data_IF_171701614518
#
_entry.id   IF_171701614518
#
_cell.length_a   1.000
_cell.length_b   1.000
_cell.length_c   1.000
_cell.angle_alpha   90.00
_cell.angle_beta   90.00
_cell.angle_gamma   90.00
#
_symmetry.space_group_name_H-M   'P 1'
#
loop_
_entity.id
_entity.type
_entity.pdbx_description
1 polymer ?
#
# COMPACT_ATOMS: atom_id res chain seq x y z
N UNK A 1 25.82 20.33 -4.84
CA UNK A 1 24.15 19.97 -5.60
C UNK A 1 24.04 19.03 -5.96
N UNK A 2 23.19 18.38 -5.59
CA UNK A 2 22.53 16.54 -5.54
C UNK A 2 21.55 16.69 -6.28
N UNK A 3 21.18 16.69 -7.77
CA UNK A 3 19.66 16.86 -8.63
C UNK A 3 18.90 15.31 -8.59
N UNK A 4 19.31 14.87 -7.08
CA UNK A 4 17.79 13.80 -7.05
C UNK A 4 16.93 13.70 -7.40
N UNK A 5 16.06 14.87 -7.05
CA UNK A 5 14.39 14.58 -8.02
C UNK A 5 14.66 14.71 -9.42
N UNK A 6 15.23 15.21 -10.20
CA UNK A 6 15.17 15.28 -11.66
C UNK A 6 15.81 13.73 -12.18
N UNK A 7 16.38 12.71 -11.09
CA UNK A 7 16.43 11.45 -11.87
C UNK A 7 15.33 10.35 -11.54
N UNK A 8 14.32 11.04 -10.20
CA UNK A 8 13.71 9.49 -10.43
C UNK A 8 12.42 9.41 -10.74
N UNK A 9 11.74 8.78 -11.05
CA UNK A 9 10.20 8.33 -12.03
C UNK A 9 9.78 9.03 -11.41
N UNK A 10 8.46 9.63 -12.03
CA UNK A 10 7.47 10.53 -11.40
C UNK A 10 7.62 11.65 -11.01
N UNK A 11 8.66 12.38 -10.59
CA UNK A 11 9.37 13.12 -10.13
C UNK A 11 9.31 13.32 -8.29
N UNK A 12 9.26 12.08 -8.12
CA UNK A 12 9.04 12.34 -6.10
C UNK A 12 10.32 11.49 -5.72
N UNK A 13 10.65 11.69 -4.64
CA UNK A 13 11.66 10.23 -4.10
C UNK A 13 10.99 9.54 -3.68
N UNK A 14 11.35 8.14 -4.42
CA UNK A 14 10.77 7.02 -3.70
C UNK A 14 11.69 5.83 -2.66
N UNK A 15 12.60 6.18 -2.71
CA UNK A 15 13.83 5.87 -1.93
C UNK A 15 14.42 6.27 -0.82
N UNK A 16 14.81 5.86 0.59
CA UNK A 16 15.36 6.55 1.47
C UNK A 16 17.10 7.03 1.08
N UNK A 17 17.28 7.85 1.26
CA UNK A 17 19.21 7.73 0.83
C UNK A 17 19.52 8.79 1.70
N UNK A 18 21.05 8.86 2.17
CA UNK A 18 22.17 9.33 2.59
C UNK A 18 22.70 9.98 2.09
N UNK A 19 22.80 11.62 2.34
CA UNK A 19 24.12 12.71 2.00
C UNK A 19 24.98 12.99 2.91
N UNK A 20 26.16 13.61 2.69
CA UNK A 20 26.98 14.45 3.30
C UNK A 20 27.18 15.98 2.88
N UNK A 21 26.73 17.09 3.73
CA UNK A 21 26.90 18.21 3.52
C UNK A 21 28.13 18.77 4.21
N UNK A 22 28.61 19.72 3.14
CA UNK A 22 29.66 20.61 4.27
C UNK A 22 29.46 21.78 4.82
N UNK A 23 29.58 22.59 5.64
CA UNK A 23 29.64 24.30 5.64
C UNK A 23 30.34 24.48 7.29
N UNK A 24 31.06 25.83 6.80
CA UNK A 24 32.12 25.98 7.67
C UNK A 24 32.67 24.82 8.17
N UNK A 25 33.19 24.13 8.04
CA UNK A 25 34.37 22.63 8.12
C UNK A 25 33.37 21.99 9.14
N UNK A 26 32.16 22.14 9.54
CA UNK A 26 31.33 20.86 9.80
C UNK A 26 30.50 20.20 8.95
N UNK A 27 30.05 18.97 9.01
CA UNK A 27 29.78 18.24 8.24
C UNK A 27 28.15 18.03 9.24
N UNK A 28 27.34 18.06 8.03
CA UNK A 28 25.92 17.54 8.11
C UNK A 28 25.46 16.56 7.87
N UNK A 29 24.74 15.22 7.83
CA UNK A 29 24.26 13.93 7.16
C UNK A 29 22.59 14.47 7.05
N UNK A 30 22.43 14.51 5.80
CA UNK A 30 20.85 14.86 5.27
C UNK A 30 19.98 13.02 5.21
N UNK A 31 19.47 12.69 5.97
CA UNK A 31 18.54 11.45 5.54
C UNK A 31 17.17 12.12 5.08
N UNK A 32 17.13 11.86 3.45
CA UNK A 32 15.96 12.33 2.51
C UNK A 32 14.45 11.08 2.53
N UNK A 33 13.76 11.25 2.62
CA UNK A 33 12.57 10.01 2.96
C UNK A 33 11.55 10.85 2.01
N UNK A 34 10.53 9.28 1.52
CA UNK A 34 9.56 9.36 0.75
C UNK A 34 8.00 10.60 1.42
N UNK A 35 7.56 11.45 1.05
CA UNK A 35 6.51 12.15 1.47
C UNK A 35 5.37 11.29 1.49
N UNK A 36 5.55 10.45 0.74
CA UNK A 36 3.87 9.67 0.44
C UNK A 36 3.28 8.78 1.82
N UNK A 37 2.16 8.83 1.95
CA UNK A 37 1.57 7.86 2.60
C UNK A 37 2.27 6.59 2.91
N UNK A 38 2.28 6.04 1.60
CA UNK A 38 2.95 4.83 1.41
C UNK A 38 4.17 4.41 2.23
N UNK A 39 5.03 5.38 2.50
CA UNK A 39 6.09 5.21 3.76
C UNK A 39 6.25 5.72 4.35
N UNK A 40 4.99 6.15 5.02
CA UNK A 40 4.67 6.12 6.61
C UNK A 40 5.71 5.58 7.91
N UNK A 41 6.12 4.07 7.38
CA UNK A 41 7.61 3.17 7.97
C UNK A 41 8.63 4.26 7.70
N UNK A 42 8.90 4.19 6.63
CA UNK A 42 10.77 4.63 6.22
C UNK A 42 10.22 5.88 6.96
N UNK A 43 9.18 7.20 7.18
CA UNK A 43 9.71 8.06 8.16
C UNK A 43 9.31 8.03 9.18
N UNK A 44 8.87 7.24 10.06
CA UNK A 44 9.31 6.71 11.19
C UNK A 44 10.73 6.21 11.12
N UNK A 45 11.21 5.62 10.89
CA UNK A 45 12.61 4.65 10.57
C UNK A 45 13.07 5.99 10.41
N UNK A 46 13.59 7.13 9.65
CA UNK A 46 14.40 8.14 9.17
C UNK A 46 14.33 8.85 10.71
N UNK A 47 12.91 8.98 11.23
CA UNK A 47 12.68 10.26 12.38
C UNK A 47 13.75 9.45 13.48
N UNK A 48 13.58 8.20 13.98
CA UNK A 48 14.21 7.50 14.73
C UNK A 48 16.05 7.42 14.69
N UNK A 49 16.29 7.63 13.48
CA UNK A 49 17.82 7.21 12.76
C UNK A 49 18.05 9.18 13.03
N UNK A 50 17.60 9.96 13.18
CA UNK A 50 18.11 11.59 13.41
C UNK A 50 17.79 12.10 14.31
N UNK A 51 19.13 13.08 14.91
CA UNK A 51 18.99 14.01 15.85
C UNK A 51 17.90 15.18 15.45
N UNK A 52 17.68 15.61 14.67
CA UNK A 52 16.80 16.54 13.87
C UNK A 52 16.29 16.17 12.87
N UNK A 53 15.01 16.60 13.07
CA UNK A 53 14.02 16.72 11.72
C UNK A 53 13.49 17.93 11.27
N UNK A 54 13.82 18.38 10.18
CA UNK A 54 13.19 19.34 9.74
C UNK A 54 12.44 18.97 8.66
N UNK A 55 10.98 19.70 8.96
CA UNK A 55 9.43 20.08 8.73
C UNK A 55 9.70 21.38 7.47
N UNK A 56 9.58 20.83 6.28
CA UNK A 56 9.59 21.45 4.94
C UNK A 56 7.34 21.60 5.08
N UNK A 57 7.13 23.14 5.13
CA UNK A 57 5.77 23.48 5.05
C UNK A 57 6.30 24.49 3.86
N UNK A 58 4.48 24.20 2.86
CA UNK A 58 4.65 25.42 1.31
C UNK A 58 3.64 26.74 2.39
N UNK A 59 4.28 27.68 1.96
CA UNK A 59 4.12 29.17 2.48
C UNK A 59 2.36 29.42 1.70
N UNK A 60 2.47 28.83 0.39
CA UNK A 60 1.40 29.17 -0.19
C UNK A 60 0.46 28.29 0.61
N UNK A 61 0.23 27.03 0.72
CA UNK A 61 -0.23 25.49 1.05
C UNK A 61 -0.74 25.75 2.58
N UNK A 62 0.25 25.97 3.39
CA UNK A 62 0.09 26.01 4.69
C UNK A 62 0.23 24.23 5.20
N UNK A 63 -0.24 24.22 6.60
CA UNK A 63 -0.22 22.93 6.89
C UNK A 63 -1.20 21.82 6.27
N UNK A 64 -0.47 20.55 5.75
CA UNK A 64 -1.45 19.83 4.92
C UNK A 64 -1.57 18.44 6.24
N UNK A 65 -3.07 16.93 5.81
CA UNK A 65 -2.83 15.93 6.65
C UNK A 65 -1.36 15.33 6.67
N UNK A 66 -0.73 15.43 6.15
CA UNK A 66 0.42 15.13 5.63
C UNK A 66 1.47 15.78 6.64
N UNK A 67 1.45 16.74 6.83
CA UNK A 67 2.34 17.49 7.51
C UNK A 67 2.58 17.23 9.14
N UNK A 68 0.78 16.93 9.20
CA UNK A 68 0.52 16.76 10.59
C UNK A 68 1.09 15.41 11.11
N UNK A 69 1.21 14.19 9.75
CA UNK A 69 1.32 13.45 10.54
C UNK A 69 3.28 13.00 10.40
N UNK A 70 3.58 14.04 9.86
CA UNK A 70 5.14 13.54 9.78
C UNK A 70 5.96 14.57 11.43
N UNK A 71 5.23 16.00 11.77
CA UNK A 71 4.94 16.29 13.39
C UNK A 71 4.73 15.21 14.36
N UNK A 72 3.89 14.72 14.37
CA UNK A 72 3.47 13.19 14.92
C UNK A 72 4.36 12.29 15.12
N UNK A 73 5.30 11.81 13.77
CA UNK A 73 6.17 11.52 14.31
C UNK A 73 7.47 11.55 14.45
N UNK A 74 7.61 12.72 14.25
CA UNK A 74 8.95 13.42 14.95
C UNK A 74 8.81 13.68 16.43
N UNK A 75 7.68 14.11 17.07
CA UNK A 75 7.36 14.17 18.23
C UNK A 75 7.32 12.46 19.25
N UNK A 76 6.82 11.60 18.53
CA UNK A 76 6.60 10.24 18.98
C UNK A 76 8.53 9.88 18.60
N UNK A 77 9.29 10.19 18.02
CA UNK A 77 10.69 10.02 17.97
C UNK A 77 11.12 10.07 18.90
N UNK A 78 10.83 11.40 19.66
CA UNK A 78 11.39 12.50 20.39
C UNK A 78 12.86 13.36 20.04
N UNK A 79 12.47 13.79 18.29
CA UNK A 79 13.50 14.10 18.12
C UNK A 79 13.02 15.94 17.68
N UNK A 80 14.22 17.06 17.56
CA UNK A 80 13.85 18.34 18.06
C UNK A 80 13.77 18.77 16.30
N UNK A 81 12.43 19.78 16.29
CA UNK A 81 11.63 19.75 15.21
C UNK A 81 12.61 21.43 14.70
N UNK A 82 12.58 21.44 13.47
CA UNK A 82 13.27 22.68 12.50
C UNK A 82 11.70 22.83 11.62
N UNK A 83 11.71 24.04 11.61
CA UNK A 83 10.61 24.22 10.96
C UNK A 83 11.25 25.06 9.30
N UNK A 84 10.79 24.71 8.18
CA UNK A 84 11.59 25.39 6.73
C UNK A 84 10.32 25.52 6.02
N UNK A 85 9.55 27.09 6.24
CA UNK A 85 8.72 27.89 5.56
C UNK A 85 8.71 28.01 4.18
N UNK A 86 8.98 26.97 2.86
CA UNK A 86 9.53 27.16 2.14
C UNK A 86 8.64 28.02 1.06
N UNK A 87 8.98 27.98 -0.37
CA UNK A 87 8.29 29.26 -1.74
C UNK A 87 7.79 30.26 -1.37
N UNK A 88 8.89 31.37 -0.44
CA UNK A 88 8.46 32.76 0.05
C UNK A 88 8.62 33.66 -1.60
N UNK A 89 9.50 33.00 -2.48
CA UNK A 89 9.57 33.55 -3.37
C UNK A 89 8.04 33.58 -3.94
N UNK A 90 6.92 33.02 -4.01
CA UNK A 90 5.79 33.42 -4.39
C UNK A 90 4.98 34.65 -3.56
N UNK A 91 4.27 35.27 -4.64
CA UNK A 91 3.35 36.30 -4.30
C UNK A 91 1.81 35.85 -3.33
N UNK A 92 1.80 34.25 -3.42
CA UNK A 92 0.46 34.14 -2.33
C UNK A 92 1.32 33.70 -1.23
N UNK A 93 2.89 33.73 -0.82
CA UNK A 93 3.52 33.53 0.24
C UNK A 93 2.79 34.65 1.58
N UNK A 94 2.33 33.33 2.55
CA UNK A 94 2.21 34.18 3.79
C UNK A 94 2.25 32.98 4.91
N UNK A 95 4.02 33.63 5.28
CA UNK A 95 4.56 33.07 6.78
C UNK A 95 3.89 33.03 7.87
N UNK A 96 3.31 33.81 8.51
CA UNK A 96 2.75 34.56 9.36
C UNK A 96 1.13 33.31 9.37
N UNK A 97 0.45 33.22 8.55
CA UNK A 97 -0.53 32.12 8.51
C UNK A 97 0.11 31.01 9.00
N UNK A 98 1.40 30.14 8.24
CA UNK A 98 1.71 28.94 8.57
C UNK A 98 2.53 29.19 10.10
N UNK A 99 3.25 29.93 10.12
CA UNK A 99 3.39 30.28 11.76
C UNK A 99 2.20 29.91 12.89
N UNK A 100 1.08 30.33 12.56
CA UNK A 100 -0.27 30.21 13.25
C UNK A 100 -1.10 29.24 13.05
N UNK A 101 -1.18 28.21 12.20
CA UNK A 101 -1.65 26.98 12.20
C UNK A 101 -0.32 25.88 12.89
N UNK A 102 0.85 26.34 12.35
CA UNK A 102 1.27 25.00 13.45
C UNK A 102 1.72 25.55 14.71
N UNK A 103 1.87 26.91 15.40
CA UNK A 103 1.21 26.67 17.03
C UNK A 103 -0.15 25.54 17.57
N UNK A 104 -1.24 25.23 17.03
CA UNK A 104 -1.87 24.76 16.95
C UNK A 104 -1.45 22.96 17.26
N UNK A 105 0.17 23.01 16.80
CA UNK A 105 -0.09 21.28 17.06
C UNK A 105 1.58 21.55 18.12
N UNK A 106 1.64 22.89 18.90
CA UNK A 106 2.34 23.35 19.58
C UNK A 106 4.24 23.83 19.04
N UNK A 107 4.05 23.75 17.71
CA UNK A 107 5.55 24.23 17.36
C UNK A 107 5.20 26.00 17.16
N UNK A 108 5.97 26.01 18.35
CA UNK A 108 5.75 27.78 18.66
C UNK A 108 7.24 28.17 18.39
N UNK A 109 6.81 29.28 17.24
CA UNK A 109 7.97 30.20 16.75
C UNK A 109 9.18 31.22 17.77
N UNK A 110 10.22 30.95 17.83
CA UNK A 110 11.29 32.03 18.80
C UNK A 110 10.82 33.33 18.58
N UNK A 111 10.32 33.74 17.66
CA UNK A 111 10.05 35.07 17.79
C UNK A 111 8.60 35.52 18.40
N UNK A 112 7.87 34.53 18.80
CA UNK A 112 6.65 34.30 19.92
C UNK A 112 6.78 33.97 20.99
N UNK A 113 7.93 33.39 21.93
CA UNK A 113 8.99 33.18 22.73
C UNK A 113 8.60 32.07 23.09
N UNK A 114 8.40 31.29 21.82
CA UNK A 114 9.06 29.56 22.12
C UNK A 114 9.82 28.81 22.14
N UNK A 115 10.17 27.64 21.40
CA UNK A 115 11.25 27.01 21.69
C UNK A 115 11.59 26.53 19.76
N UNK A 116 10.63 26.12 19.20
CA UNK A 116 10.90 26.06 17.98
C UNK A 116 11.54 27.07 16.94
N UNK A 117 12.52 26.84 16.28
CA UNK A 117 13.39 27.70 15.19
C UNK A 117 12.26 27.39 13.99
N UNK A 118 12.46 28.52 13.30
CA UNK A 118 11.41 28.71 12.20
C UNK A 118 12.34 29.70 11.24
N UNK A 119 12.38 28.72 10.17
CA UNK A 119 13.29 29.77 8.91
C UNK A 119 12.65 29.40 7.03
N UNK A 120 12.50 31.21 7.07
CA UNK A 120 11.62 31.24 5.72
C UNK A 120 12.98 31.16 4.91
N UNK A 121 12.51 29.94 3.50
CA UNK A 121 13.34 29.48 2.71
C UNK A 121 12.89 29.56 1.10
N UNK A 122 13.51 29.81 0.20
CA UNK A 122 13.15 29.31 -1.06
C UNK A 122 13.57 28.61 -1.75
N UNK A 123 13.14 27.29 -2.19
CA UNK A 123 13.79 26.39 -2.61
C UNK A 123 14.60 26.84 -4.05
N UNK A 124 13.56 27.48 -4.55
CA UNK A 124 14.25 28.12 -6.38
C UNK A 124 14.92 29.10 -6.37
N UNK A 125 14.69 30.07 -5.30
CA UNK A 125 15.76 31.33 -5.82
C UNK A 125 16.86 30.80 -4.75
N UNK A 126 16.93 29.85 -3.71
CA UNK A 126 18.03 29.42 -2.36
C UNK A 126 17.82 30.49 -1.62
N UNK A 127 17.38 31.34 -1.23
CA UNK A 127 16.76 32.07 -0.09
C UNK A 127 16.77 31.72 0.94
N UNK A 128 17.22 32.24 1.89
CA UNK A 128 17.27 31.34 3.26
C UNK A 128 17.61 29.50 3.67
N UNK A 129 18.18 29.50 2.58
CA UNK A 129 19.13 27.50 2.70
C UNK A 129 20.39 28.29 3.33
N UNK A 130 21.45 29.03 3.48
CA UNK A 130 22.12 28.91 4.27
C UNK A 130 22.45 29.30 5.68
N UNK A 131 20.87 30.34 5.84
CA UNK A 131 20.21 30.27 7.15
C UNK A 131 19.91 29.48 7.59
N UNK A 132 19.26 28.83 7.28
CA UNK A 132 18.86 27.09 7.80
C UNK A 132 19.66 25.88 8.03
N UNK A 133 20.83 26.14 6.94
CA UNK A 133 22.14 25.05 7.51
C UNK A 133 23.09 25.90 8.61
N UNK A 134 22.75 26.94 8.77
CA UNK A 134 23.60 27.52 10.17
C UNK A 134 22.90 27.06 11.37
N UNK A 135 20.91 27.79 11.63
CA UNK A 135 20.63 26.94 12.77
C UNK A 135 20.85 26.10 12.90
N UNK A 136 20.75 24.61 11.70
CA UNK A 136 20.53 23.07 12.19
C UNK A 136 21.74 23.00 12.79
N UNK A 137 22.98 23.22 12.84
CA UNK A 137 24.36 23.95 13.27
C UNK A 137 24.12 24.40 14.97
N UNK A 138 23.53 25.12 14.93
CA UNK A 138 23.50 25.86 16.15
C UNK A 138 22.08 25.01 17.20
N UNK A 139 21.23 24.10 16.74
CA UNK A 139 20.47 23.25 17.23
C UNK A 139 21.24 22.44 18.09
N UNK A 140 22.34 21.69 16.78
CA UNK A 140 23.09 20.76 17.38
C UNK A 140 23.87 20.73 18.33
N UNK A 141 24.31 22.11 18.37
CA UNK A 141 25.36 22.24 19.56
C UNK A 141 24.62 22.40 21.05
N UNK A 142 23.67 23.44 21.23
CA UNK A 142 22.94 23.33 22.07
C UNK A 142 22.11 21.86 22.43
N UNK A 143 22.04 21.39 21.89
CA UNK A 143 21.63 19.32 21.86
C UNK A 143 22.88 18.98 22.38
N UNK A 144 24.26 19.68 22.47
CA UNK A 144 25.82 19.04 22.89
C UNK A 144 25.56 17.41 22.36
N UNK A 145 25.37 17.33 21.22
CA UNK A 145 25.44 15.80 20.50
C UNK A 145 26.82 15.15 20.94
N UNK A 146 26.78 13.87 21.02
CA UNK A 146 28.13 13.51 21.54
C UNK A 146 28.42 11.44 20.97
N UNK A 147 29.29 11.44 20.21
CA UNK A 147 29.38 10.31 20.30
C UNK A 147 30.75 9.34 20.32
N UNK A 148 30.60 8.27 20.63
CA UNK A 148 32.42 7.52 21.26
C UNK A 148 32.66 7.20 19.92
N UNK A 149 33.95 7.60 19.38
CA UNK A 149 34.10 6.65 18.52
C UNK A 149 35.29 5.16 18.99
N UNK A 150 35.85 5.62 19.85
CA UNK A 150 36.60 4.38 20.23
C UNK A 150 35.87 2.90 21.13
N UNK A 151 35.01 2.52 19.93
CA UNK A 151 34.75 1.23 20.61
C UNK A 151 33.94 0.55 18.76
N UNK A 152 33.53 -0.49 18.98
CA UNK A 152 32.95 -1.07 17.76
C UNK A 152 32.09 -0.40 17.46
N UNK A 153 32.17 -0.53 15.64
CA UNK A 153 31.10 0.18 14.99
C UNK A 153 29.80 -0.18 15.20
N UNK A 154 28.54 0.40 15.63
CA UNK A 154 27.44 0.26 15.79
C UNK A 154 26.12 1.50 14.56
N UNK A 155 25.72 0.59 14.18
CA UNK A 155 24.81 1.60 12.85
C UNK A 155 23.83 1.47 12.46
N UNK A 156 22.60 1.66 11.69
CA UNK A 156 21.83 1.64 11.46
C UNK A 156 21.31 1.23 10.32
N UNK A 157 20.76 -0.11 9.44
CA UNK A 157 20.81 -0.17 8.38
C UNK A 157 19.63 0.99 7.74
N UNK A 158 19.79 1.90 6.75
CA UNK A 158 18.89 3.05 5.88
C UNK A 158 18.21 2.38 5.02
N UNK A 159 18.82 1.53 4.16
CA UNK A 159 18.22 0.73 3.03
C UNK A 159 19.04 -0.20 2.81
N UNK A 160 18.57 -1.49 1.97
CA UNK A 160 19.31 -2.76 1.23
C UNK A 160 18.96 -2.92 0.30
N UNK A 161 20.10 -3.97 -0.88
CA UNK A 161 19.34 -3.83 -1.96
C UNK A 161 20.41 -4.72 -2.52
N UNK A 162 20.20 -5.97 -3.73
CA UNK A 162 20.31 -6.87 -4.27
C UNK A 162 21.25 -6.49 -5.55
N UNK A 163 22.15 -5.95 -5.61
CA UNK A 163 22.69 -5.77 -6.63
C UNK A 163 23.32 -7.05 -7.24
N UNK A 164 23.26 -7.03 -9.06
CA UNK A 164 23.86 -8.28 -9.53
C UNK A 164 25.58 -8.48 -9.46
N UNK A 165 26.38 -7.40 -9.44
CA UNK A 165 27.50 -7.60 -9.69
C UNK A 165 28.18 -8.01 -8.10
N UNK A 166 27.63 -6.60 -7.36
CA UNK A 166 28.48 -6.66 -5.89
C UNK A 166 27.75 -7.54 -5.16
N UNK A 167 26.66 -8.15 -5.40
CA UNK A 167 25.73 -9.21 -4.35
C UNK A 167 25.23 -8.35 -3.61
N UNK A 168 24.94 -8.52 -2.52
CA UNK A 168 24.13 -8.19 -1.04
C UNK A 168 24.60 -6.70 -0.61
N UNK A 169 23.82 -5.28 -1.28
CA UNK A 169 24.78 -4.21 -0.62
C UNK A 169 23.62 -3.62 0.64
N UNK A 170 24.12 -2.50 1.56
CA UNK A 170 23.47 -1.99 2.26
C UNK A 170 23.94 -0.94 2.34
N UNK A 171 23.12 0.42 2.85
CA UNK A 171 23.79 1.42 3.17
C UNK A 171 23.01 1.46 4.81
N UNK A 172 24.66 2.26 5.46
CA UNK A 172 24.59 2.22 7.02
C UNK A 172 24.71 3.48 7.30
N UNK A 173 23.85 4.26 8.48
CA UNK A 173 24.23 5.12 8.94
C UNK A 173 25.32 4.40 10.01
N UNK A 174 26.49 4.82 10.53
CA UNK A 174 27.44 4.80 11.69
C UNK A 174 26.76 5.43 12.63
N UNK A 175 26.88 5.44 13.88
CA UNK A 175 26.14 6.27 15.04
C UNK A 175 26.96 5.98 16.13
N UNK A 176 28.04 4.73 16.58
CA UNK A 176 28.94 4.75 16.97
C UNK A 176 29.86 4.35 16.87
N UNK A 177 31.37 4.35 17.43
CA UNK A 177 32.18 3.60 17.03
C UNK A 177 32.88 4.17 15.27
N UNK A 178 33.88 3.10 15.14
CA UNK A 178 34.52 3.81 13.66
C UNK A 178 34.32 2.37 13.00
N UNK A 179 33.39 2.00 11.85
CA UNK A 179 33.54 1.08 10.59
C UNK A 179 34.79 0.91 9.83
N UNK A 180 35.05 0.05 9.65
CA UNK A 180 36.19 -0.24 8.51
C UNK A 180 36.12 -1.37 7.73
N UNK A 181 36.81 -1.15 6.76
CA UNK A 181 37.27 -2.57 5.94
C UNK A 181 37.74 -3.59 6.24
N UNK A 182 36.94 -4.99 6.13
CA UNK A 182 37.90 -5.89 7.11
C UNK A 182 37.08 -6.51 8.52
N UNK A 183 36.15 -5.47 8.80
CA UNK A 183 35.57 -5.39 10.11
C UNK A 183 34.62 -6.96 9.58
N UNK A 184 34.25 -7.65 10.98
CA UNK A 184 33.23 -8.34 10.69
C UNK A 184 31.76 -7.80 11.46
N UNK A 185 30.63 -7.80 10.96
CA UNK A 185 29.37 -7.29 11.25
C UNK A 185 28.65 -8.21 11.60
N UNK A 186 27.33 -7.92 12.21
CA UNK A 186 25.92 -8.53 11.90
C UNK A 186 25.07 -7.54 11.51
N UNK A 187 23.65 -7.83 11.07
CA UNK A 187 22.28 -6.53 11.17
C UNK A 187 21.20 -8.30 11.17
N UNK A 188 20.53 -7.81 11.82
CA UNK A 188 19.02 -8.75 12.08
C UNK A 188 20.06 -10.52 11.98
N UNK A 189 19.23 -11.01 11.01
CA UNK A 189 19.59 -12.10 10.54
C UNK A 189 21.14 -12.43 9.28
N UNK A 190 21.49 -11.36 9.01
CA UNK A 190 22.30 -10.79 8.65
C UNK A 190 23.84 -11.02 8.75
N UNK A 191 24.41 -11.74 8.65
CA UNK A 191 25.78 -11.31 8.48
C UNK A 191 27.39 -11.41 7.98
N UNK A 192 28.04 -11.09 8.05
CA UNK A 192 29.60 -11.51 7.09
C UNK A 192 30.62 -10.72 7.98
N UNK A 193 31.68 -9.77 6.76
CA UNK A 193 32.67 -9.64 7.08
C UNK A 193 32.78 -8.37 5.61
N UNK A 194 32.77 -6.94 6.39
CA UNK A 194 32.90 -5.70 5.46
C UNK A 194 34.25 -5.77 4.53
N UNK A 195 33.64 -6.39 2.90
CA UNK A 195 34.70 -6.51 2.02
C UNK A 195 35.15 -5.22 1.41
N UNK A 196 33.89 -4.19 1.22
CA UNK A 196 34.11 -2.97 1.06
C UNK A 196 33.08 -2.17 1.45
N UNK A 197 33.66 -0.57 1.13
CA UNK A 197 32.45 0.48 1.84
C UNK A 197 32.64 1.77 0.64
N UNK A 198 32.10 2.44 0.40
CA UNK A 198 31.57 3.23 -0.20
C UNK A 198 30.61 4.67 0.31
N UNK A 199 31.32 6.06 0.19
CA UNK A 199 31.08 7.17 0.16
C UNK A 199 29.36 7.58 0.00
N UNK A 200 28.41 8.28 0.43
CA UNK A 200 27.72 9.05 -0.50
C UNK A 200 27.91 9.52 -1.69
N UNK A 201 28.94 9.34 -2.70
CA UNK A 201 29.24 9.79 -3.60
C UNK A 201 30.03 9.07 -4.44
N UNK A 202 29.83 7.67 -4.00
CA UNK A 202 30.27 6.40 -4.59
C UNK A 202 31.92 6.25 -4.90
N UNK A 203 32.47 6.95 -3.97
CA UNK A 203 34.13 6.80 -3.59
C UNK A 203 34.56 5.91 -2.33
N UNK A 204 35.29 5.30 -2.56
CA UNK A 204 36.23 3.91 -2.14
C UNK A 204 36.40 4.53 -0.57
N UNK A 205 35.82 4.08 0.38
CA UNK A 205 36.14 4.38 1.81
C UNK A 205 36.86 3.67 2.71
N UNK A 206 37.92 3.70 3.69
CA UNK A 206 38.29 2.59 4.21
C UNK A 206 38.30 2.67 6.03
N UNK A 207 37.33 3.87 6.68
CA UNK A 207 36.70 4.00 8.00
C UNK A 207 35.19 4.96 7.59
N UNK A 208 34.62 4.77 8.20
CA UNK A 208 33.69 5.44 8.40
C UNK A 208 33.32 5.72 9.63
N UNK A 209 33.60 7.09 10.06
CA UNK A 209 33.01 7.43 11.71
C UNK A 209 31.71 7.84 12.02
N UNK A 210 31.37 8.22 13.46
CA UNK A 210 29.76 8.38 14.00
C UNK A 210 29.37 9.46 12.84
N UNK A 211 27.93 9.43 12.64
CA UNK A 211 27.09 9.88 11.27
C UNK A 211 27.58 10.35 10.54
N UNK A 212 28.40 9.23 9.71
CA UNK A 212 29.01 9.44 8.37
C UNK A 212 28.08 8.16 7.79
N UNK A 213 26.74 8.26 6.86
CA UNK A 213 26.44 6.95 5.51
C UNK A 213 27.34 6.55 4.67
N UNK A 214 27.14 5.04 4.83
CA UNK A 214 28.18 4.35 4.31
C UNK A 214 27.70 3.35 3.61
N UNK A 215 27.96 3.23 1.73
CA UNK A 215 27.37 1.85 1.24
C UNK A 215 28.31 0.82 1.32
N UNK A 216 28.06 -0.77 2.08
CA UNK A 216 28.77 -1.63 2.71
C UNK A 216 28.13 -3.09 2.06
N UNK A 217 29.53 -3.84 1.62
CA UNK A 217 29.14 -4.94 0.68
C UNK A 217 30.31 -5.88 1.68
N UNK A 218 29.59 -7.00 1.10
CA UNK A 218 30.14 -8.66 1.82
C UNK A 218 29.50 -9.34 2.94
N UNK A 219 27.72 -8.90 2.95
CA UNK A 219 26.99 -9.10 3.67
C UNK A 219 26.37 -10.81 3.51
N UNK A 220 26.25 -11.73 4.13
CA UNK A 220 25.75 -13.20 3.14
C UNK A 220 24.28 -12.76 2.33
N UNK A 221 23.24 -11.56 3.20
CA UNK A 221 21.97 -11.91 2.24
C UNK A 221 21.74 -10.18 2.40
N UNK A 222 20.41 -9.84 2.17
CA UNK A 222 19.94 -8.43 2.18
C UNK A 222 19.55 -8.42 3.34
N UNK A 223 19.88 -7.60 4.20
CA UNK A 223 19.68 -7.28 5.77
C UNK A 223 17.88 -6.28 5.63
N UNK A 224 17.20 -6.35 6.97
CA UNK A 224 16.27 -5.47 6.63
C UNK A 224 16.60 -4.05 7.32
N UNK A 225 15.85 -3.17 6.07
CA UNK A 225 16.13 -1.56 6.66
C UNK A 225 15.41 -1.16 7.78
N UNK A 226 15.98 -0.61 8.77
CA UNK A 226 15.64 -0.23 10.09
C UNK A 226 16.35 -1.15 11.02
N UNK A 227 17.00 -2.46 10.72
CA UNK A 227 18.04 -3.25 11.66
C UNK A 227 19.12 -2.54 12.37
N UNK A 228 19.59 -2.80 13.65
CA UNK A 228 21.08 -2.54 13.45
C UNK A 228 22.15 -3.06 13.41
N UNK A 229 22.96 -2.38 12.99
CA UNK A 229 24.10 -3.11 12.51
C UNK A 229 25.11 -2.89 13.85
N UNK A 230 25.44 -4.10 14.41
CA UNK A 230 26.55 -4.36 15.28
C UNK A 230 28.07 -4.73 14.91
N UNK A 231 29.30 -4.33 15.04
CA UNK A 231 30.65 -4.53 14.64
C UNK A 231 30.89 -5.47 15.67
N UNK A 232 31.20 -6.94 15.79
CA UNK A 232 31.82 -8.15 16.18
C UNK A 232 33.00 -8.17 16.47
N UNK A 233 33.77 -8.96 17.15
CA UNK A 233 35.11 -9.34 17.55
C UNK A 233 35.76 -10.42 16.28
N UNK A 234 35.10 -11.20 16.12
CA UNK A 234 34.86 -12.53 14.95
C UNK A 234 33.94 -13.01 14.49
N UNK A 235 33.87 -13.36 13.16
CA UNK A 235 32.76 -14.17 12.34
C UNK A 235 31.83 -15.13 13.04
N UNK A 236 32.36 -16.30 14.56
CA UNK A 236 31.49 -16.68 14.85
C UNK A 236 30.59 -16.09 15.59
N UNK A 237 31.00 -14.89 16.10
CA UNK A 237 30.35 -14.26 17.10
C UNK A 237 28.90 -13.65 16.33
N UNK A 238 29.65 -12.81 15.23
CA UNK A 238 28.01 -12.34 14.09
C UNK A 238 27.68 -13.51 13.80
N UNK A 239 27.52 -15.08 13.32
CA UNK A 239 27.14 -15.75 13.12
C UNK A 239 26.17 -16.49 14.50
N UNK A 240 26.42 -16.30 15.52
CA UNK A 240 25.63 -16.65 16.37
C UNK A 240 24.56 -15.41 16.72
N UNK A 241 25.15 -14.03 16.73
CA UNK A 241 23.69 -13.01 17.03
C UNK A 241 22.71 -13.18 15.71
N UNK A 242 23.17 -13.54 14.34
CA UNK A 242 22.23 -13.65 13.43
C UNK A 242 21.28 -15.36 13.76
N UNK A 243 21.57 -16.49 14.32
CA UNK A 243 21.25 -17.05 14.20
C UNK A 243 20.14 -17.38 15.63
N UNK A 244 20.51 -16.50 16.93
CA UNK A 244 20.06 -15.98 17.93
C UNK A 244 18.26 -15.22 17.76
N UNK A 245 18.78 -14.05 16.65
CA UNK A 245 17.78 -13.04 16.26
C UNK A 245 16.91 -14.22 15.39
N UNK A 246 17.32 -15.27 14.48
CA UNK A 246 16.26 -15.48 13.62
C UNK A 246 15.50 -17.05 14.49
N UNK A 247 16.28 -17.20 15.53
CA UNK A 247 15.24 -18.32 16.56
C UNK A 247 14.50 -17.35 17.14
N UNK A 248 14.99 -16.20 17.93
CA UNK A 248 13.73 -15.60 18.80
C UNK A 248 12.77 -15.14 17.92
N UNK A 249 12.86 -14.55 16.38
CA UNK A 249 12.23 -13.86 15.56
C UNK A 249 11.20 -15.26 15.22
N UNK A 250 11.17 -16.58 15.03
CA UNK A 250 10.53 -17.48 14.86
C UNK A 250 9.98 -17.40 16.47
N UNK A 251 10.37 -17.93 17.73
CA UNK A 251 9.45 -17.94 18.65
C UNK A 251 8.39 -16.83 18.54
N UNK A 252 8.69 -15.75 18.17
CA UNK A 252 7.81 -14.37 18.19
C UNK A 252 6.76 -14.92 17.43
N UNK A 253 7.07 -15.29 15.99
CA UNK A 253 6.21 -15.50 15.38
C UNK A 253 5.25 -16.62 15.94
N UNK A 254 5.69 -17.56 16.16
CA UNK A 254 4.85 -18.50 16.92
C UNK A 254 3.74 -17.93 18.62
N UNK A 255 4.55 -17.26 18.81
CA UNK A 255 3.44 -16.94 20.10
C UNK A 255 2.63 -15.96 19.52
N UNK A 256 2.81 -15.20 18.38
CA UNK A 256 1.80 -14.08 17.67
C UNK A 256 0.65 -14.96 16.96
N UNK A 257 1.04 -15.93 16.93
CA UNK A 257 0.34 -16.90 15.76
C UNK A 257 -0.40 -17.82 16.56
N UNK A 258 -0.17 -18.30 17.82
CA UNK A 258 -1.09 -18.83 19.06
C UNK A 258 -1.49 -17.92 19.77
N UNK A 259 -1.31 -16.23 19.38
CA UNK A 259 -2.08 -15.21 20.39
C UNK A 259 -3.15 -15.03 19.63
N UNK A 260 -3.29 -15.04 17.90
CA UNK A 260 -4.14 -14.40 17.08
C UNK A 260 -5.56 -15.82 16.39
N UNK A 261 -5.25 -17.32 16.59
CA UNK A 261 -5.96 -17.92 16.80
C UNK A 261 -6.85 -17.81 17.63
N UNK A 262 -7.96 -17.63 17.73
CA UNK A 262 -9.16 -18.09 18.59
C UNK A 262 -10.00 -19.00 17.58
N UNK A 263 -10.52 -20.02 18.37
CA UNK A 263 -11.35 -20.94 17.92
C UNK A 263 -12.98 -20.21 17.14
N UNK A 264 -13.09 -18.98 17.62
CA UNK A 264 -14.40 -18.15 17.39
C UNK A 264 -13.66 -17.40 16.12
N UNK A 265 -12.54 -17.17 16.13
CA UNK A 265 -11.77 -16.34 15.05
C UNK A 265 -11.92 -17.25 13.72
N UNK A 266 -11.71 -18.51 13.56
CA UNK A 266 -12.04 -19.38 12.60
C UNK A 266 -13.35 -19.83 12.55
N UNK A 267 -14.02 -20.03 13.12
CA UNK A 267 -15.41 -20.09 13.13
C UNK A 267 -15.72 -18.92 12.40
N UNK A 268 -15.86 -18.02 12.53
CA UNK A 268 -15.80 -16.37 12.01
C UNK A 268 -15.74 -16.46 10.39
N UNK A 269 -14.52 -16.66 10.23
CA UNK A 269 -13.67 -16.80 8.88
C UNK A 269 -14.56 -18.44 7.88
N UNK A 270 -14.79 -19.46 8.94
CA UNK A 270 -15.77 -20.05 7.94
C UNK A 270 -16.76 -19.83 7.76
N UNK A 271 -17.79 -19.05 8.39
CA UNK A 271 -19.03 -18.54 8.42
C UNK A 271 -19.10 -17.20 7.78
N UNK A 272 -17.85 -16.43 7.47
CA UNK A 272 -17.78 -15.51 6.55
C UNK A 272 -17.59 -16.03 5.17
N UNK A 273 -18.73 -16.71 3.92
CA UNK A 273 -18.55 -17.65 3.18
C UNK A 273 -17.71 -17.06 2.16
N UNK A 274 -17.25 -17.79 1.24
CA UNK A 274 -15.96 -17.91 -0.02
C UNK A 274 -15.21 -16.41 -0.03
N UNK A 275 -14.34 -15.95 0.91
CA UNK A 275 -13.66 -14.84 0.99
C UNK A 275 -12.89 -14.76 -0.27
N UNK A 276 -12.49 -14.45 -1.27
CA UNK A 276 -12.29 -14.13 -2.24
C UNK A 276 -10.20 -13.82 -2.12
N UNK A 277 -9.58 -14.45 -1.88
CA UNK A 277 -8.36 -14.16 -1.78
C UNK A 277 -7.83 -13.95 -3.18
N UNK A 278 -6.64 -12.51 -3.15
CA UNK A 278 -5.99 -12.55 -4.29
C UNK A 278 -4.28 -12.43 -3.70
N UNK A 279 -3.59 -13.49 -4.31
CA UNK A 279 -2.30 -13.90 -3.81
C UNK A 279 -1.64 -13.24 -5.10
N UNK A 280 -0.40 -12.46 -4.10
CA UNK A 280 0.30 -11.69 -4.89
C UNK A 280 2.02 -11.92 -4.48
N UNK A 281 2.93 -11.95 -5.19
CA UNK A 281 4.29 -11.91 -4.86
C UNK A 281 4.81 -10.43 -5.31
N UNK A 282 5.48 -9.87 -4.29
CA UNK A 282 6.42 -8.47 -4.56
C UNK A 282 7.62 -8.26 -4.52
N UNK A 283 8.00 -7.76 -5.61
CA UNK A 283 9.95 -7.90 -5.99
C UNK A 283 10.01 -6.27 -6.05
N UNK A 284 11.21 -5.95 -4.98
CA UNK A 284 11.66 -4.51 -5.58
C UNK A 284 12.90 -4.59 -5.59
N UNK A 285 13.11 -3.46 -6.42
CA UNK A 285 15.13 -2.91 -6.21
C UNK A 285 15.51 -2.97 -4.98
N UNK A 286 14.51 -2.05 -3.90
CA UNK A 286 14.96 -1.77 -2.57
C UNK A 286 13.68 -2.38 -1.22
N UNK A 287 14.98 -3.07 -0.11
CA UNK A 287 14.07 -3.69 0.49
C UNK A 287 12.92 -3.14 1.17
N UNK A 288 12.78 -1.32 1.71
CA UNK A 288 12.36 -0.66 1.91
C UNK A 288 10.93 -0.44 0.66
N UNK A 289 10.91 -0.15 -0.48
CA UNK A 289 10.33 -0.56 -1.23
C UNK A 289 9.18 -1.67 -1.28
N UNK A 290 9.47 -2.81 -0.91
CA UNK A 290 9.09 -3.77 -0.76
C UNK A 290 8.29 -4.23 0.38
N UNK A 291 8.57 -3.20 1.19
CA UNK A 291 7.46 -2.92 2.89
C UNK A 291 6.24 -2.22 2.51
N UNK A 292 6.73 -0.92 1.55
CA UNK A 292 5.82 0.28 1.11
C UNK A 292 5.05 -0.25 0.23
N UNK A 293 5.37 -1.12 -0.79
CA UNK A 293 3.97 -1.76 -1.45
C UNK A 293 3.35 -2.64 -0.66
N UNK A 294 3.66 -3.80 -0.23
CA UNK A 294 3.38 -4.71 0.64
C UNK A 294 1.99 -3.80 1.61
N UNK A 295 2.69 -3.48 2.31
CA UNK A 295 1.43 -2.80 3.11
C UNK A 295 0.61 -1.76 2.24
N UNK A 296 0.82 -1.23 1.50
CA UNK A 296 0.17 -0.72 0.31
C UNK A 296 -1.21 -1.09 0.02
N UNK A 297 -0.82 -2.41 -0.73
CA UNK A 297 -1.69 -3.39 -1.26
C UNK A 297 -2.39 -4.00 -0.33
N UNK A 298 -1.98 -4.38 0.76
CA UNK A 298 -2.69 -5.30 1.88
C UNK A 298 -3.83 -4.16 2.68
N UNK A 299 -3.31 -2.71 2.23
CA UNK A 299 -4.49 -2.01 3.11
C UNK A 299 -5.96 -1.96 1.42
N UNK A 300 -5.74 -1.94 0.65
CA UNK A 300 -6.88 -2.11 -0.37
C UNK A 300 -8.17 -3.69 -0.06
N UNK A 301 -7.40 -4.58 1.20
CA UNK A 301 -8.77 -5.43 1.17
C UNK A 301 -9.26 -5.20 1.82
N UNK A 302 -10.48 -5.45 2.04
CA UNK A 302 -12.27 -5.23 2.29
C UNK A 302 -12.86 -6.98 2.40
N UNK A 303 -13.80 -6.96 2.94
CA UNK A 303 -15.04 -8.12 3.37
C UNK A 303 -14.73 -9.11 2.37
N UNK A 304 -15.11 -8.81 0.99
CA UNK A 304 -15.22 -9.61 -0.52
C UNK A 304 -14.30 -9.69 -0.63
N UNK A 305 -12.93 -9.24 -0.94
CA UNK A 305 -11.63 -9.80 -1.60
C UNK A 305 -10.46 -9.22 -0.74
N UNK A 306 -9.16 -10.10 -0.14
CA UNK A 306 -8.00 -9.84 0.50
C UNK A 306 -7.13 -10.45 -0.13
N UNK A 307 -6.52 -9.22 -0.36
CA UNK A 307 -5.23 -9.12 -0.82
C UNK A 307 -4.02 -10.22 -0.04
N UNK A 308 -3.19 -11.02 -0.31
CA UNK A 308 -2.34 -11.58 0.38
C UNK A 308 -1.08 -11.74 -0.48
N UNK A 309 -0.47 -11.25 0.24
CA UNK A 309 0.96 -11.10 -0.40
C UNK A 309 2.08 -12.05 0.34
N UNK A 310 1.73 -13.12 -0.52
CA UNK A 310 3.13 -14.66 -0.35
C UNK A 310 4.08 -14.47 0.06
N UNK A 311 4.79 -13.22 -0.83
CA UNK A 311 6.38 -13.32 -0.88
C UNK A 311 6.55 -12.20 -1.39
N UNK A 312 7.44 -11.66 -0.61
CA UNK A 312 7.70 -9.71 -0.79
C UNK A 312 9.52 -10.39 -0.70
N UNK A 313 10.52 -9.66 -2.07
CA UNK A 313 11.90 -10.01 -1.85
C UNK A 313 12.91 -8.35 -3.05
N UNK A 314 13.66 -8.83 -2.38
CA UNK A 314 14.74 -7.85 -3.29
C UNK A 314 15.24 -8.57 -4.20
N UNK A 315 15.26 -7.43 -5.45
CA UNK A 315 16.45 -7.88 -6.44
C UNK A 315 15.76 -8.44 -7.76
N UNK A 316 16.17 -8.80 -9.13
CA UNK A 316 15.26 -8.92 -9.95
C UNK A 316 14.20 -10.21 -9.71
N UNK A 317 13.52 -10.63 -10.60
CA UNK A 317 12.46 -11.56 -10.34
C UNK A 317 12.84 -12.77 -11.53
N UNK A 318 13.14 -13.81 -10.70
CA UNK A 318 13.91 -14.78 -10.86
C UNK A 318 13.01 -16.27 -10.86
N UNK A 319 13.48 -17.49 -11.64
CA UNK A 319 12.68 -18.52 -11.88
C UNK A 319 11.84 -18.76 -10.78
N UNK A 320 12.19 -19.05 -9.68
CA UNK A 320 11.85 -19.04 -8.15
C UNK A 320 10.38 -18.56 -8.11
N UNK A 321 10.50 -17.64 -8.37
CA UNK A 321 9.61 -16.50 -8.12
C UNK A 321 8.57 -16.74 -8.84
N UNK A 322 8.70 -17.46 -10.07
CA UNK A 322 7.63 -17.82 -11.23
C UNK A 322 7.07 -19.03 -10.99
N UNK A 323 7.63 -19.96 -10.54
CA UNK A 323 7.15 -21.26 -9.92
C UNK A 323 6.26 -20.75 -8.62
N UNK A 324 6.77 -20.13 -7.84
CA UNK A 324 6.10 -20.11 -6.55
C UNK A 324 4.65 -19.30 -7.18
N UNK A 325 5.17 -18.17 -8.01
CA UNK A 325 3.32 -17.98 -8.80
C UNK A 325 2.67 -18.69 -9.27
N UNK A 326 3.24 -19.37 -10.03
CA UNK A 326 2.11 -20.28 -11.12
C UNK A 326 1.89 -21.45 -9.51
N UNK A 327 2.50 -21.94 -8.79
CA UNK A 327 2.06 -22.74 -7.61
C UNK A 327 1.26 -22.50 -6.90
N UNK A 328 0.83 -21.15 -6.84
CA UNK A 328 -0.17 -20.64 -5.97
C UNK A 328 -1.24 -19.28 -6.47
N UNK A 329 -1.09 -19.74 -7.93
CA UNK A 329 -1.85 -18.66 -8.49
C UNK A 329 -2.20 -17.78 -8.42
N UNK A 330 -0.72 -16.83 -8.09
CA UNK A 330 -0.50 -15.48 -7.89
C UNK A 330 0.13 -14.59 -8.61
N UNK A 331 -0.02 -13.00 -8.68
CA UNK A 331 -0.05 -12.57 -9.52
C UNK A 331 1.64 -11.93 -8.97
N UNK A 332 2.57 -11.48 -10.30
CA UNK A 332 4.13 -10.92 -9.90
C UNK A 332 3.71 -9.67 -9.90
N UNK A 333 4.19 -8.74 -8.54
CA UNK A 333 4.67 -7.32 -8.73
C UNK A 333 5.82 -7.16 -8.84
N UNK A 334 6.46 -6.20 -9.97
CA UNK A 334 7.69 -6.01 -9.75
C UNK A 334 7.70 -4.49 -9.41
N UNK A 335 8.60 -3.90 -9.08
CA UNK A 335 8.58 -2.31 -8.28
C UNK A 335 9.88 -2.37 -9.08
N UNK A 336 10.20 -0.94 -10.00
CA UNK A 336 12.05 -0.66 -10.61
C UNK A 336 11.93 -1.87 -10.84
N UNK A 337 12.22 -3.08 -10.85
CA UNK A 337 12.98 -4.66 -11.24
C UNK A 337 12.60 -4.68 -12.53
N UNK A 338 13.46 -5.58 -13.27
CA UNK A 338 13.30 -6.30 -13.80
C UNK A 338 13.26 -8.02 -14.17
N UNK A 339 12.73 -8.80 -14.62
CA UNK A 339 12.65 -10.33 -14.65
C UNK A 339 14.11 -10.54 -15.63
N UNK A 340 14.55 -12.10 -15.04
CA UNK A 340 15.70 -12.53 -15.57
C UNK A 340 15.03 -13.23 -17.01
N UNK A 341 16.15 -13.27 -17.58
CA UNK A 341 15.83 -13.80 -19.17
C UNK A 341 14.76 -15.35 -18.96
N UNK A 342 15.49 -16.11 -18.07
CA UNK A 342 14.82 -17.22 -18.13
C UNK A 342 13.09 -17.20 -17.35
N UNK A 343 13.40 -16.15 -15.73
CA UNK A 343 12.19 -15.98 -15.22
C UNK A 343 11.15 -15.66 -16.46
N UNK A 344 11.55 -15.05 -17.30
CA UNK A 344 10.27 -13.96 -18.79
C UNK A 344 9.92 -15.30 -19.31
N UNK A 345 10.69 -16.38 -19.57
CA UNK A 345 10.04 -17.40 -20.51
C UNK A 345 9.74 -17.93 -19.82
N UNK A 346 9.64 -18.65 -18.75
CA UNK A 346 8.83 -19.13 -18.03
C UNK A 346 7.34 -18.69 -17.62
N UNK A 347 7.60 -17.64 -17.21
CA UNK A 347 6.08 -16.83 -17.00
C UNK A 347 5.35 -17.00 -17.86
N UNK A 348 5.66 -16.71 -19.69
CA UNK A 348 5.12 -16.90 -20.64
C UNK A 348 4.55 -18.60 -20.73
N UNK A 349 5.04 -19.01 -20.15
CA UNK A 349 5.05 -20.63 -20.69
C UNK A 349 3.89 -21.07 -19.71
N UNK A 350 4.05 -20.63 -18.39
CA UNK A 350 3.24 -20.64 -17.59
C UNK A 350 1.99 -19.84 -17.44
N UNK A 351 1.53 -18.50 -18.15
CA UNK A 351 0.71 -17.67 -18.26
C UNK A 351 0.52 -17.19 -16.86
N UNK A 352 1.84 -16.96 -16.34
CA UNK A 352 1.89 -16.05 -14.67
C UNK A 352 1.78 -14.60 -15.62
N UNK A 353 0.80 -13.86 -14.78
CA UNK A 353 0.81 -12.22 -14.89
C UNK A 353 1.71 -11.73 -14.32
N UNK A 354 2.53 -10.54 -14.96
CA UNK A 354 3.90 -10.17 -14.39
C UNK A 354 3.72 -8.67 -14.72
N UNK A 355 3.63 -8.09 -13.95
CA UNK A 355 3.54 -6.34 -13.77
C UNK A 355 4.40 -5.76 -13.25
N UNK A 356 5.32 -4.73 -14.21
CA UNK A 356 6.27 -3.74 -13.28
C UNK A 356 5.92 -2.44 -13.46
N UNK A 357 6.33 -1.54 -12.64
CA UNK A 357 5.77 -0.52 -12.64
C UNK A 357 6.41 0.33 -11.54
N UNK A 358 6.69 1.07 -12.02
CA UNK A 358 8.17 2.74 -11.57
C UNK A 358 7.76 3.45 -10.66
N UNK A 359 6.09 3.54 -10.78
CA UNK A 359 5.49 4.45 -9.59
C UNK A 359 4.26 3.98 -9.05
N UNK A 360 4.22 3.67 -7.59
CA UNK A 360 3.64 2.80 -6.27
C UNK A 360 2.01 3.29 -6.85
N UNK A 361 1.40 3.89 -6.93
CA UNK A 361 0.20 4.26 -7.49
C UNK A 361 -0.41 3.84 -8.63
N UNK A 362 0.54 3.56 -9.75
CA UNK A 362 0.36 2.64 -10.94
C UNK A 362 -0.45 1.11 -10.52
N UNK A 363 0.82 0.73 -9.34
CA UNK A 363 0.58 -1.19 -9.37
C UNK A 363 -0.75 -1.07 -8.24
N UNK A 364 -0.84 0.25 -7.63
CA UNK A 364 -2.51 -0.14 -6.71
C UNK A 364 -3.93 -0.02 -7.15
N UNK A 365 -3.81 0.93 -8.39
CA UNK A 365 -4.65 1.28 -9.26
C UNK A 365 -5.22 0.14 -10.22
N UNK A 366 -3.69 -0.57 -10.38
CA UNK A 366 -3.85 -1.69 -11.65
C UNK A 366 -4.36 -3.10 -10.13
N UNK A 367 -4.31 -3.23 -9.31
CA UNK A 367 -4.57 -4.19 -8.38
C UNK A 367 -6.31 -3.97 -7.81
N UNK A 368 -6.53 -2.96 -7.41
CA UNK A 368 -7.57 -2.50 -6.82
C UNK A 368 -8.88 -2.52 -8.15
N UNK A 369 -8.15 -2.26 -9.75
CA UNK A 369 -8.87 -2.78 -10.94
C UNK A 369 -9.23 -4.49 -11.08
N UNK A 370 -8.27 -5.09 -10.96
CA UNK A 370 -8.18 -6.30 -10.20
C UNK A 370 -9.08 -7.24 -9.45
N UNK A 371 -9.20 -6.42 -8.37
CA UNK A 371 -10.09 -6.71 -7.72
C UNK A 371 -11.59 -6.12 -7.56
N UNK A 372 -12.08 -5.48 -8.08
CA UNK A 372 -12.84 -5.24 -9.31
C UNK A 372 -13.54 -6.23 -9.66
N UNK A 373 -12.70 -6.70 -10.73
CA UNK A 373 -12.79 -7.45 -11.91
C UNK A 373 -12.94 -8.97 -11.08
N UNK A 374 -12.75 -9.59 -9.78
CA UNK A 374 -12.85 -10.48 -9.01
C UNK A 374 -14.53 -10.42 -8.51
N UNK A 375 -14.70 -9.52 -8.31
CA UNK A 375 -16.17 -8.75 -7.55
C UNK A 375 -17.18 -9.47 -8.39
N UNK A 376 -18.66 -10.02 -7.65
CA UNK A 376 -19.13 -10.89 -8.43
C UNK A 376 -20.41 -9.92 -8.76
N UNK A 377 -21.23 -9.87 -9.64
CA UNK A 377 -21.97 -9.10 -10.49
C UNK A 377 -23.18 -8.27 -9.45
N UNK A 378 -23.66 -7.64 -9.24
CA UNK A 378 -25.23 -7.28 -8.26
C UNK A 378 -26.11 -7.23 -9.29
N UNK A 379 -27.10 -8.24 -8.75
CA UNK A 379 -28.56 -8.01 -9.14
C UNK A 379 -29.39 -7.14 -8.83
N UNK A 380 -30.01 -6.01 -9.11
CA UNK A 380 -30.91 -5.49 -9.01
C UNK A 380 -32.34 -5.59 -9.37
N UNK A 381 -33.71 -5.39 -8.58
CA UNK A 381 -34.76 -6.18 -9.35
C UNK A 381 -35.43 -4.95 -10.08
N UNK A 382 -35.70 -4.80 -11.31
CA UNK A 382 -36.22 -4.13 -12.21
C UNK A 382 -37.54 -4.31 -12.65
N UNK A 383 -38.70 -3.62 -12.22
CA UNK A 383 -39.75 -3.60 -12.31
C UNK A 383 -40.22 -3.76 -14.24
N UNK A 384 -40.28 -4.62 -14.78
CA UNK A 384 -40.61 -4.66 -16.18
C UNK A 384 -41.63 -4.02 -16.57
N UNK A 385 -43.02 -4.33 -15.84
CA UNK A 385 -44.33 -3.96 -16.22
C UNK A 385 -45.18 -4.56 -15.09
N UNK A 386 -46.53 -4.15 -15.34
CA UNK A 386 -48.10 -4.41 -14.84
C UNK A 386 -48.85 -4.94 -15.70
N UNK A 387 -49.73 -5.96 -15.26
CA UNK A 387 -50.63 -6.88 -15.84
C UNK A 387 -51.84 -6.74 -15.15
N UNK A 388 -53.19 -6.99 -15.52
CA UNK A 388 -54.54 -7.04 -14.94
C UNK A 388 -55.05 -8.28 -15.50
N UNK A 389 -55.48 -9.40 -14.73
CA UNK A 389 -55.86 -10.62 -14.79
C UNK A 389 -57.58 -10.54 -15.25
N UNK A 390 -57.64 -10.79 -16.80
CA UNK A 390 -59.33 -10.36 -16.88
C UNK A 390 -59.89 -11.75 -17.25
N UNK A 391 -59.35 -13.00 -17.26
CA UNK A 391 -60.36 -13.40 -17.67
C UNK A 391 -59.59 -15.06 -17.10
N UNK A 392 -59.77 -16.47 -16.50
CA UNK A 392 -59.08 -17.15 -16.23
C UNK A 392 -59.46 -18.44 -16.99
N UNK A 393 -58.64 -18.96 -17.03
CA UNK A 393 -59.19 -20.92 -18.25
C UNK A 393 -58.11 -21.95 -17.88
N UNK A 394 -58.78 -22.94 -17.71
CA UNK A 394 -58.46 -24.44 -17.60
C UNK A 394 -57.96 -25.27 -18.52
N UNK A 395 -56.93 -25.40 -18.56
CA UNK A 395 -56.29 -26.54 -19.31
C UNK A 395 -55.65 -27.75 -18.78
N UNK A 396 -56.25 -28.89 -18.93
CA UNK A 396 -55.97 -30.00 -19.10
C UNK A 396 -53.83 -29.91 -19.10
N UNK A 397 -53.58 -30.16 -17.77
CA UNK A 397 -51.95 -30.95 -17.84
C UNK A 397 -51.04 -29.19 -18.04
N UNK A 398 -51.62 -28.46 -18.01
CA UNK A 398 -50.69 -26.95 -17.72
C UNK A 398 -51.56 -25.83 -16.56
N UNK A 399 -52.12 -26.45 -15.74
CA UNK A 399 -53.32 -25.60 -15.06
C UNK A 399 -53.88 -24.74 -15.54
N UNK A 400 -54.07 -23.37 -14.37
CA UNK A 400 -54.72 -21.95 -14.32
C UNK A 400 -53.87 -21.17 -15.31
N UNK A 401 -54.77 -20.75 -16.66
CA UNK A 401 -53.61 -20.03 -17.29
C UNK A 401 -54.81 -18.54 -16.95
N UNK A 402 -53.85 -17.52 -16.67
CA UNK A 402 -54.45 -15.95 -16.39
C UNK A 402 -54.69 -15.61 -18.13
N UNK A 403 -55.79 -14.77 -18.33
CA UNK A 403 -56.14 -14.52 -19.54
C UNK A 403 -55.79 -12.81 -18.94
N UNK A 404 -54.48 -12.00 -19.21
CA UNK A 404 -54.04 -10.89 -18.96
C UNK A 404 -53.85 -10.00 -19.47
N UNK A 405 -54.22 -8.61 -19.19
CA UNK A 405 -53.77 -7.28 -20.41
C UNK A 405 -52.89 -6.41 -19.25
N UNK A 406 -51.81 -6.29 -20.68
CA UNK A 406 -50.18 -5.50 -20.16
C UNK A 406 -51.24 -4.28 -19.85
N UNK A 407 -50.92 -3.52 -18.38
CA UNK A 407 -51.27 -2.06 -18.83
C UNK A 407 -49.91 -1.36 -18.95
N UNK A 408 -48.84 -1.58 -18.34
CA UNK A 408 -47.72 -0.76 -18.95
C UNK A 408 -46.48 -1.60 -19.00
N UNK A 409 -45.23 -1.24 -19.72
CA UNK A 409 -43.80 -2.02 -19.29
C UNK A 409 -43.95 -3.37 -20.61
N UNK A 410 -43.94 -4.32 -20.27
CA UNK A 410 -43.55 -5.61 -20.54
C UNK A 410 -43.56 -6.66 -19.99
N UNK A 411 -44.06 -7.82 -20.65
CA UNK A 411 -43.85 -9.20 -19.77
C UNK A 411 -42.96 -9.88 -20.90
N UNK A 412 -41.66 -11.05 -20.42
CA UNK A 412 -40.52 -11.11 -21.18
C UNK A 412 -40.79 -12.71 -20.57
N UNK A 413 -40.75 -13.78 -21.38
CA UNK A 413 -40.45 -14.93 -20.69
C UNK A 413 -39.44 -15.54 -20.01
N UNK A 414 -39.60 -16.00 -18.47
CA UNK A 414 -38.67 -16.70 -17.49
C UNK A 414 -38.15 -14.95 -16.75
N UNK A 415 -39.06 -14.03 -17.10
CA UNK A 415 -39.20 -13.11 -15.67
C UNK A 415 -39.67 -13.68 -14.77
N UNK A 416 -39.36 -13.31 -13.32
CA UNK A 416 -40.50 -13.44 -12.16
C UNK A 416 -41.40 -12.62 -11.77
N UNK A 417 -42.56 -12.90 -11.05
CA UNK A 417 -43.85 -11.90 -11.40
C UNK A 417 -43.97 -12.15 -9.52
N UNK A 418 -44.97 -11.19 -9.14
CA UNK A 418 -45.64 -10.97 -7.95
C UNK A 418 -47.46 -10.57 -8.15
N UNK A 419 -48.27 -11.52 -7.46
CA UNK A 419 -49.48 -11.17 -8.04
C UNK A 419 -50.05 -10.93 -6.74
N UNK A 420 -51.00 -9.99 -6.64
CA UNK A 420 -51.45 -9.17 -5.42
C UNK A 420 -52.95 -9.22 -5.42
N UNK A 421 -53.80 -9.24 -4.45
CA UNK A 421 -55.25 -9.20 -4.53
C UNK A 421 -55.87 -8.42 -3.96
N UNK A 422 -56.47 -7.20 -4.05
CA UNK A 422 -56.83 -6.29 -2.98
C UNK A 422 -55.89 -5.56 -1.87
N UNK A 423 -54.22 -5.47 -2.91
CA UNK A 423 -53.41 -4.79 -2.12
C UNK A 423 -52.50 -5.56 -0.93
N UNK A 424 -52.65 -6.97 -1.11
CA UNK A 424 -51.90 -7.96 -0.49
C UNK A 424 -51.59 -9.10 -1.38
N UNK A 425 -50.08 -9.30 -1.02
CA UNK A 425 -49.28 -10.28 -2.02
C UNK A 425 -49.67 -11.70 -1.81
N UNK A 426 -50.21 -12.35 -3.08
CA UNK A 426 -50.79 -13.79 -2.50
C UNK A 426 -49.64 -14.57 -3.17
N UNK A 427 -48.78 -14.22 -3.93
CA UNK A 427 -47.95 -15.23 -4.58
C UNK A 427 -46.34 -14.35 -5.01
N UNK A 428 -45.18 -14.88 -5.18
CA UNK A 428 -44.31 -14.47 -5.37
C UNK A 428 -43.47 -15.86 -6.14
N UNK A 429 -42.87 -15.48 -7.64
CA UNK A 429 -42.22 -16.59 -8.48
C UNK A 429 -42.46 -16.46 -9.79
N UNK A 430 -41.60 -17.70 -10.62
CA UNK A 430 -41.14 -17.51 -11.97
C UNK A 430 -42.24 -17.42 -12.93
N UNK A 431 -42.47 -16.96 -13.89
CA UNK A 431 -43.24 -17.38 -14.70
C UNK A 431 -43.35 -18.54 -15.82
N UNK A 432 -43.49 -19.45 -15.71
CA UNK A 432 -43.93 -20.64 -16.10
C UNK A 432 -43.90 -21.13 -17.94
N UNK A 433 -45.24 -20.07 -18.61
CA UNK A 433 -45.07 -19.79 -19.88
C UNK A 433 -45.98 -18.30 -20.12
N UNK A 434 -45.71 -17.95 -21.07
CA UNK A 434 -46.25 -16.49 -21.80
C UNK A 434 -46.26 -16.80 -23.22
N UNK A 435 -47.78 -16.77 -23.52
CA UNK A 435 -48.72 -17.34 -24.77
C UNK A 435 -49.47 -16.20 -25.28
N UNK A 436 -49.36 -15.98 -26.77
CA UNK A 436 -50.26 -14.79 -26.80
C UNK A 436 -51.02 -15.63 -28.08
N UNK A 437 -52.39 -15.61 -27.74
CA UNK A 437 -53.38 -16.93 -28.42
C UNK A 437 -52.99 -18.32 -28.08
N UNK A 438 -52.75 -18.82 -29.52
CA UNK A 438 -52.34 -20.15 -29.07
C UNK A 438 -50.16 -20.52 -29.27
N UNK A 439 -50.02 -18.96 -29.80
CA UNK A 439 -48.49 -19.21 -29.88
C UNK A 439 -47.61 -18.93 -28.37
N UNK A 440 -46.69 -19.60 -28.25
CA UNK A 440 -45.76 -19.62 -27.63
C UNK A 440 -44.70 -18.08 -27.41
N UNK A 441 -44.78 -16.77 -27.15
CA UNK A 441 -43.68 -15.43 -27.44
C UNK A 441 -42.75 -15.21 -26.75
N UNK A 442 -41.96 -14.63 -26.91
CA UNK A 442 -40.55 -13.94 -26.24
C UNK A 442 -41.34 -12.90 -25.16
N UNK A 443 -41.94 -12.19 -25.76
CA UNK A 443 -42.54 -11.14 -25.13
C UNK A 443 -43.80 -10.36 -25.04
N UNK A 444 -44.47 -9.91 -24.65
CA UNK A 444 -45.73 -9.22 -24.51
C UNK A 444 -45.62 -7.72 -24.27
N UNK A 445 -45.82 -6.76 -24.80
CA UNK A 445 -45.41 -5.23 -24.76
C UNK A 445 -46.96 -4.92 -24.27
N UNK A 446 -46.86 -3.39 -23.82
CA UNK A 446 -47.97 -2.78 -23.19
C UNK A 446 -49.33 -2.57 -24.81
N UNK A 447 -50.86 -3.23 -23.84
CA UNK A 447 -51.76 -2.93 -24.58
C UNK A 447 -52.23 -4.15 -25.80
N UNK A 448 -51.63 -5.13 -25.48
CA UNK A 448 -51.86 -6.53 -26.03
C UNK A 448 -52.25 -7.63 -24.84
N UNK A 449 -53.36 -8.31 -25.19
CA UNK A 449 -53.62 -9.60 -23.87
C UNK A 449 -52.67 -10.52 -24.30
N UNK A 450 -52.38 -11.34 -22.97
CA UNK A 450 -51.26 -12.37 -22.87
C UNK A 450 -52.24 -13.54 -22.06
N UNK A 451 -51.82 -14.75 -22.01
CA UNK A 451 -51.77 -15.62 -21.15
C UNK A 451 -50.64 -16.00 -20.83
N UNK A 452 -50.69 -15.83 -19.31
CA UNK A 452 -50.06 -15.98 -18.29
C UNK A 452 -49.84 -17.67 -17.15
N UNK A 453 -48.84 -18.54 -17.34
CA UNK A 453 -49.04 -18.98 -16.60
C UNK A 453 -48.10 -19.64 -15.09
N UNK A 454 -48.10 -19.64 -13.86
CA UNK A 454 -47.00 -19.78 -13.00
C UNK A 454 -46.76 -20.56 -11.92
N UNK A 455 -45.75 -20.72 -11.59
CA UNK A 455 -45.19 -21.75 -11.48
C UNK A 455 -45.34 -22.77 -9.87
N UNK A 456 -45.98 -23.87 -9.97
CA UNK A 456 -46.61 -24.06 -9.12
C UNK A 456 -47.72 -22.95 -8.25
N UNK A 457 -48.35 -22.19 -8.89
CA UNK A 457 -49.59 -21.39 -8.40
C UNK A 457 -50.97 -21.48 -9.22
N UNK A 458 -52.14 -22.02 -8.95
CA UNK A 458 -53.36 -22.25 -9.49
C UNK A 458 -54.51 -20.92 -9.31
N UNK A 459 -54.47 -20.36 -7.76
CA UNK A 459 -55.22 -19.79 -7.29
C UNK A 459 -55.72 -18.21 -7.85
N UNK A 460 -55.48 -18.01 -9.29
CA UNK A 460 -56.00 -16.87 -9.92
C UNK A 460 -57.15 -16.15 -10.04
N UNK A 461 -57.41 -15.24 -9.64
CA UNK A 461 -58.93 -14.38 -10.08
C UNK A 461 -59.05 -13.43 -10.84
N UNK A 462 -60.06 -13.19 -11.66
CA UNK A 462 -60.19 -12.17 -12.00
C UNK A 462 -60.00 -10.91 -11.54
N UNK A 463 -59.49 -9.46 -12.27
CA UNK A 463 -58.85 -8.54 -11.32
C UNK A 463 -57.62 -8.73 -10.22
N UNK A 464 -56.71 -9.76 -10.35
CA UNK A 464 -55.49 -10.04 -9.65
C UNK A 464 -54.75 -9.22 -10.61
N UNK A 465 -53.85 -8.55 -9.69
CA UNK A 465 -52.72 -7.28 -10.42
C UNK A 465 -51.35 -8.03 -10.30
N UNK A 466 -50.87 -8.30 -11.81
CA UNK A 466 -49.81 -9.24 -11.81
C UNK A 466 -48.52 -8.12 -12.14
N UNK A 467 -47.93 -8.05 -11.68
CA UNK A 467 -46.14 -7.10 -11.98
C UNK A 467 -45.22 -8.35 -11.78
N UNK A 468 -43.91 -7.62 -12.79
CA UNK A 468 -43.35 -8.39 -13.70
C UNK A 468 -42.13 -7.77 -12.79
N UNK A 469 -41.26 -8.59 -13.09
CA UNK A 469 -39.93 -8.13 -12.29
C UNK A 469 -38.98 -8.94 -13.19
N UNK A 470 -37.18 -8.36 -13.59
CA UNK A 470 -36.27 -9.18 -14.06
C UNK A 470 -34.90 -8.31 -12.91
N UNK A 471 -34.54 -9.33 -12.84
CA UNK A 471 -33.16 -9.23 -12.05
C UNK A 471 -31.86 -8.72 -13.31
N UNK A 472 -31.46 -7.49 -13.57
CA UNK A 472 -30.89 -7.04 -14.15
C UNK A 472 -29.35 -6.87 -13.19
N UNK A 473 -28.28 -7.46 -14.05
CA UNK A 473 -27.18 -6.86 -13.45
C UNK A 473 -26.50 -5.15 -13.91
N UNK A 474 -26.60 -4.64 -12.47
CA UNK A 474 -25.99 -3.46 -12.55
C UNK A 474 -24.52 -3.91 -12.07
N UNK A 475 -23.80 -2.91 -13.10
CA UNK A 475 -22.10 -2.71 -12.79
C UNK A 475 -22.19 -2.03 -11.52
N UNK A 476 -20.74 -2.22 -10.64
CA UNK A 476 -20.65 -1.57 -9.34
C UNK A 476 -19.88 -0.69 -9.98
#
# INVERSE_FOLDING_TARGET
>A
QTNVTSREAGGITQHIGAYMVEINGQKITFLDTPGHEAFTAMRMRGAQSTDIAILVVAADDGVMPQTVEAINHAKAAGVEIIVAINKIDKPSANIDRVKQELSEYELIPEDWGGSTVFVPVSAHTKEGIPELLEMILLTAEVKELKANPNRNARGLIIEAELDKGKGPVATVLVQKGVLHVGDTVAAGSCYGKVRAMMDDKGRRVKEAGPSTPVEILGLNDVPNAGEVLVGTVNEKEARNFAETFISEGKNKLLEDTKAKLSLDDLFSQIKAGNIKELPIIVKADVQGSVEAVKQSLVKLSNEEVMVKVIHGGVGAINESDVSLASASNAIIIGFNVRPDVTAKSIAEREKVDMRLYKVIYQAIEDVEAAMKGMLDPVFEEQIIGHAIVRQTFKASGVGTIAGSYVMDGKFQRGCSVRITRAGEQIYEGPLASLKRFKDDVKEVATGYECGLVFEKFNDIQEDDMIEAYAMVEVPR
#
